data_IF_121295753385
#
_entry.id   IF_121295753385
#
_cell.length_a   1.000
_cell.length_b   1.000
_cell.length_c   1.000
_cell.angle_alpha   90.00
_cell.angle_beta   90.00
_cell.angle_gamma   90.00
#
_symmetry.space_group_name_H-M   'P 1'
#
loop_
_entity.id
_entity.type
_entity.pdbx_description
1 polymer ?
#
# COMPACT_ATOMS: atom_id res chain seq x y z
N UNK A 1 31.10 33.93 -12.06
CA UNK A 1 30.67 32.94 -13.44
C UNK A 1 29.73 31.71 -12.70
N UNK A 2 28.44 32.07 -13.19
CA UNK A 2 27.54 31.02 -12.82
C UNK A 2 27.31 29.97 -14.43
N UNK A 3 28.13 28.91 -14.47
CA UNK A 3 28.07 28.66 -15.95
C UNK A 3 26.40 28.34 -16.46
N UNK A 4 25.86 28.63 -17.22
CA UNK A 4 24.47 28.49 -17.27
C UNK A 4 24.59 26.90 -18.15
N UNK A 5 23.32 26.05 -17.48
CA UNK A 5 23.40 24.48 -17.60
C UNK A 5 23.25 24.16 -18.49
N UNK A 6 23.99 23.63 -19.12
CA UNK A 6 24.05 22.39 -21.22
C UNK A 6 22.58 22.17 -20.58
N UNK A 7 21.43 22.19 -21.43
CA UNK A 7 20.27 21.85 -21.95
C UNK A 7 20.59 20.06 -21.52
N UNK A 8 21.58 19.28 -21.83
CA UNK A 8 21.72 18.53 -21.60
C UNK A 8 21.89 17.95 -19.87
N UNK A 9 22.70 18.45 -19.10
CA UNK A 9 22.67 18.73 -17.63
C UNK A 9 20.86 18.94 -16.98
N UNK A 10 20.28 19.60 -17.69
CA UNK A 10 19.31 19.83 -16.95
C UNK A 10 18.15 19.17 -17.11
N UNK A 11 18.06 18.55 -18.07
CA UNK A 11 17.70 17.34 -19.31
C UNK A 11 18.15 15.86 -18.07
N UNK A 12 18.93 15.69 -17.28
CA UNK A 12 19.55 14.38 -16.47
C UNK A 12 19.09 14.71 -15.07
N UNK A 13 19.01 16.47 -14.84
CA UNK A 13 18.37 16.77 -13.46
C UNK A 13 17.31 16.45 -13.57
N UNK A 14 16.37 16.45 -14.36
CA UNK A 14 15.27 16.15 -14.27
C UNK A 14 14.80 15.05 -14.48
N UNK A 15 15.20 14.07 -15.33
CA UNK A 15 15.34 12.88 -15.26
C UNK A 15 16.16 11.86 -13.79
N UNK A 16 16.76 12.38 -13.43
CA UNK A 16 17.02 11.68 -11.81
C UNK A 16 16.02 12.50 -10.90
N UNK A 17 15.47 13.53 -10.94
CA UNK A 17 14.66 13.97 -10.02
C UNK A 17 13.38 13.22 -10.06
N UNK A 18 12.65 12.75 -11.53
CA UNK A 18 11.71 12.17 -11.81
C UNK A 18 12.14 10.57 -11.24
N UNK A 19 12.95 9.76 -11.19
CA UNK A 19 13.08 8.31 -11.07
C UNK A 19 13.10 8.50 -9.49
N UNK A 20 13.87 9.44 -8.62
CA UNK A 20 13.35 9.28 -7.86
C UNK A 20 12.22 9.71 -6.68
N UNK A 21 11.55 10.45 -7.68
CA UNK A 21 10.17 10.56 -7.08
C UNK A 21 9.15 9.08 -7.14
N UNK A 22 9.48 7.95 -8.50
CA UNK A 22 9.09 7.09 -8.37
C UNK A 22 9.51 5.91 -7.02
N UNK A 23 11.01 5.58 -7.27
CA UNK A 23 11.21 4.96 -6.08
C UNK A 23 10.80 5.22 -4.77
N UNK A 24 10.95 6.71 -4.18
CA UNK A 24 10.02 7.30 -2.93
C UNK A 24 8.56 6.62 -2.87
N UNK A 25 7.97 6.62 -4.58
CA UNK A 25 6.57 6.54 -4.29
C UNK A 25 6.46 4.85 -3.63
N UNK A 26 7.08 4.09 -4.80
CA UNK A 26 7.10 2.90 -4.45
C UNK A 26 7.50 2.37 -3.10
N UNK A 27 8.95 2.77 -2.12
CA UNK A 27 8.57 2.53 -1.12
C UNK A 27 7.56 2.96 -0.31
N UNK A 28 7.20 3.83 0.07
CA UNK A 28 5.50 4.37 0.34
C UNK A 28 4.36 3.51 0.30
N UNK A 29 4.40 2.85 -0.88
CA UNK A 29 3.56 1.73 -1.31
C UNK A 29 3.50 0.83 -0.49
N UNK A 30 4.81 0.05 -0.79
CA UNK A 30 5.25 -1.35 0.10
C UNK A 30 4.85 -1.07 1.61
N UNK A 31 5.70 0.25 2.12
CA UNK A 31 5.40 0.32 3.86
C UNK A 31 3.67 0.55 4.12
N UNK A 32 2.77 1.15 2.99
CA UNK A 32 1.30 1.00 3.48
C UNK A 32 1.35 -0.69 3.57
N UNK A 33 1.56 -1.63 2.51
CA UNK A 33 0.85 -2.61 2.37
C UNK A 33 1.35 -3.52 3.95
N UNK A 34 2.66 -3.03 4.41
CA UNK A 34 2.91 -3.89 5.74
C UNK A 34 2.45 -3.56 6.71
N UNK A 35 1.63 -1.84 7.16
CA UNK A 35 0.92 -1.42 7.88
C UNK A 35 -0.40 -2.27 7.76
N UNK A 36 -0.96 -2.35 6.77
CA UNK A 36 -2.50 -2.68 6.69
C UNK A 36 -2.45 -4.64 7.06
N UNK A 37 -1.30 -5.14 6.82
CA UNK A 37 -1.05 -6.89 7.64
C UNK A 37 -0.84 -6.94 8.76
N UNK A 38 -0.03 -5.66 9.23
CA UNK A 38 0.01 -5.26 10.59
C UNK A 38 -1.39 -4.76 11.20
N UNK A 39 -2.15 -4.61 10.76
CA UNK A 39 -3.62 -4.02 11.21
C UNK A 39 -4.13 -5.28 11.07
N UNK A 40 -4.17 -6.19 10.32
CA UNK A 40 -5.21 -7.10 10.27
C UNK A 40 -4.45 -8.31 11.13
N UNK A 41 -3.22 -8.28 11.46
CA UNK A 41 -2.71 -9.52 12.05
C UNK A 41 -2.87 -8.65 13.81
N UNK A 42 -2.64 -7.47 14.16
CA UNK A 42 -2.92 -7.11 15.74
C UNK A 42 -4.74 -7.36 16.18
N UNK A 43 -5.49 -7.34 15.14
CA UNK A 43 -7.22 -7.78 15.15
C UNK A 43 -7.33 -9.11 15.06
N UNK A 44 -6.33 -9.73 14.98
CA UNK A 44 -6.15 -11.53 14.27
C UNK A 44 -7.31 -11.52 13.22
N UNK A 45 -7.15 -10.30 12.36
CA UNK A 45 -8.05 -10.42 10.66
C UNK A 45 -7.50 -11.91 10.20
N UNK A 46 -6.70 -12.63 10.34
CA UNK A 46 -5.19 -13.36 9.52
C UNK A 46 -6.53 -14.79 8.96
N UNK A 47 -7.42 -15.07 9.26
CA UNK A 47 -8.35 -15.51 8.47
C UNK A 47 -9.63 -15.64 8.27
N UNK A 48 -10.52 -16.89 8.02
CA UNK A 48 -11.99 -16.98 8.16
C UNK A 48 -12.97 -16.67 9.24
N UNK A 49 -12.26 -17.37 10.29
CA UNK A 49 -13.05 -17.31 11.26
C UNK A 49 -12.79 -15.76 12.30
N UNK A 50 -11.46 -15.17 12.40
CA UNK A 50 -11.14 -14.25 12.43
C UNK A 50 -11.69 -13.15 12.20
N UNK A 51 -12.50 -12.48 10.93
CA UNK A 51 -12.90 -11.73 9.73
C UNK A 51 -13.35 -10.94 10.77
N UNK A 52 -13.28 -9.83 10.76
CA UNK A 52 -13.55 -8.08 11.38
C UNK A 52 -14.46 -7.36 10.20
N UNK A 53 -15.35 -6.81 10.50
CA UNK A 53 -15.52 -5.20 9.62
C UNK A 53 -14.64 -4.30 9.36
N UNK A 54 -14.36 -3.39 8.66
CA UNK A 54 -14.06 -2.67 8.50
C UNK A 54 -13.72 -1.17 9.80
N UNK A 55 -15.10 -1.13 9.87
CA UNK A 55 -15.51 -0.56 11.19
C UNK A 55 -15.01 -0.79 12.38
N UNK A 56 -14.71 -2.83 12.61
CA UNK A 56 -14.31 -3.03 14.36
C UNK A 56 -12.97 -2.68 14.11
N UNK A 57 -12.26 -2.93 12.52
CA UNK A 57 -10.87 -2.59 12.94
C UNK A 57 -10.19 -0.99 13.00
N UNK A 58 -11.58 -0.62 12.59
CA UNK A 58 -11.11 1.13 12.66
C UNK A 58 -10.04 1.02 11.90
N UNK A 59 -10.71 0.46 10.46
CA UNK A 59 -10.40 0.96 9.00
C UNK A 59 -10.94 2.10 8.72
N UNK A 60 -12.24 2.10 9.20
CA UNK A 60 -13.01 3.21 8.51
C UNK A 60 -12.64 4.57 8.88
N UNK A 61 -11.86 4.98 9.94
CA UNK A 61 -12.04 6.86 10.33
C UNK A 61 -10.92 7.64 9.87
N UNK A 62 -9.60 6.61 9.11
CA UNK A 62 -8.38 7.51 8.98
C UNK A 62 -7.91 7.13 7.58
N UNK A 63 -8.80 6.16 6.41
CA UNK A 63 -8.60 5.46 5.51
C UNK A 63 -9.01 6.54 4.42
N UNK A 64 -10.45 7.15 5.08
CA UNK A 64 -11.19 8.05 3.81
C UNK A 64 -10.89 9.42 4.62
N UNK A 65 -9.74 9.78 5.72
CA UNK A 65 -9.82 11.17 5.91
C UNK A 65 -9.14 11.97 4.61
N UNK A 66 -9.21 12.56 3.72
CA UNK A 66 -8.79 13.81 2.41
C UNK A 66 -7.56 14.46 3.74
N UNK A 67 -6.32 13.79 3.34
CA UNK A 67 -5.50 14.80 4.20
C UNK A 67 -4.08 14.70 2.71
N UNK A 68 -3.93 15.99 2.42
CA UNK A 68 -3.34 16.92 1.51
C UNK A 68 -1.90 15.69 1.33
N UNK A 69 -1.99 14.52 1.92
CA UNK A 69 -0.54 13.97 1.65
C UNK A 69 -1.18 12.67 0.96
N UNK A 70 -0.71 12.14 0.05
CA UNK A 70 -1.59 10.78 -0.56
C UNK A 70 -0.89 9.64 0.22
N UNK A 71 -2.31 9.47 0.98
CA UNK A 71 -2.51 8.14 1.47
C UNK A 71 -2.20 6.89 0.95
N UNK A 72 -1.46 6.09 0.74
CA UNK A 72 -1.17 4.76 -0.03
C UNK A 72 -2.51 3.93 0.74
N UNK A 73 -3.01 4.02 1.49
CA UNK A 73 -3.23 2.65 2.38
C UNK A 73 -4.32 2.55 1.63
N UNK A 74 -5.77 3.66 1.21
CA UNK A 74 -6.78 2.75 0.55
C UNK A 74 -6.16 2.19 -0.68
N UNK A 75 -5.42 2.50 -1.27
CA UNK A 75 -4.63 2.02 -3.11
C UNK A 75 -3.96 0.41 -2.34
N UNK A 76 -3.64 0.51 -1.41
CA UNK A 76 -2.79 -0.64 -1.11
C UNK A 76 -4.02 -1.74 -0.57
N UNK A 77 -5.47 -1.59 0.50
CA UNK A 77 -5.97 -2.30 0.61
C UNK A 77 -7.00 -2.68 -0.81
N UNK A 78 -7.34 -1.64 -1.50
CA UNK A 78 -8.01 -2.14 -3.11
C UNK A 78 -7.02 -3.25 -3.94
N UNK A 79 -6.02 -2.92 -3.99
CA UNK A 79 -4.57 -3.41 -4.35
C UNK A 79 -4.44 -5.29 -3.48
N UNK A 80 -4.39 -5.11 -2.12
CA UNK A 80 -4.42 -6.39 -1.55
C UNK A 80 -5.71 -7.34 -1.37
N UNK A 81 -7.22 -6.85 -2.00
CA UNK A 81 -8.57 -7.06 -2.60
C UNK A 81 -8.23 -7.72 -3.73
N UNK A 82 -7.70 -6.87 -4.60
CA UNK A 82 -8.20 -7.44 -5.89
C UNK A 82 -6.50 -8.61 -6.49
N UNK A 83 -5.53 -8.57 -5.30
CA UNK A 83 -4.39 -9.86 -5.55
C UNK A 83 -5.43 -10.88 -4.53
N UNK A 84 -6.33 -10.95 -4.18
CA UNK A 84 -6.84 -12.11 -3.60
C UNK A 84 -6.72 -12.18 -2.13
N UNK A 85 -5.37 -11.59 -1.89
CA UNK A 85 -4.73 -11.49 -0.44
C UNK A 85 -5.72 -11.28 1.00
N UNK A 86 -6.38 -9.97 0.62
CA UNK A 86 -7.41 -9.60 1.51
C UNK A 86 -8.77 -10.12 0.76
N UNK A 87 -9.70 -10.87 1.68
CA UNK A 87 -11.09 -11.62 1.27
C UNK A 87 -12.21 -10.78 1.58
N UNK A 88 -13.31 -10.90 1.30
CA UNK A 88 -14.35 -10.77 1.79
C UNK A 88 -14.99 -11.83 2.36
N UNK A 89 -15.92 -12.22 3.21
CA UNK A 89 -16.79 -12.89 3.79
C UNK A 89 -18.34 -12.60 3.42
N UNK A 90 -19.28 -13.19 3.15
CA UNK A 90 -20.64 -13.17 2.81
C UNK A 90 -21.39 -12.59 3.69
N UNK A 91 -20.48 -12.04 4.95
CA UNK A 91 -21.32 -11.11 5.99
C UNK A 91 -20.51 -9.40 5.80
N UNK A 92 -19.63 -9.18 4.89
CA UNK A 92 -18.89 -8.06 4.51
C UNK A 92 -17.69 -7.61 5.51
N UNK A 93 -17.29 -9.30 6.15
CA UNK A 93 -16.09 -9.19 6.90
C UNK A 93 -14.81 -9.13 5.65
N UNK A 94 -13.57 -8.88 6.27
CA UNK A 94 -12.09 -8.56 5.85
C UNK A 94 -11.58 -9.46 6.88
N UNK A 95 -10.96 -10.33 6.06
CA UNK A 95 -9.73 -11.07 6.88
C UNK A 95 -8.72 -11.74 6.08
N UNK A 96 -6.83 -11.12 5.97
CA UNK A 96 -5.97 -11.73 5.59
C UNK A 96 -5.93 -12.79 4.90
N UNK A 97 -5.91 -13.32 4.16
CA UNK A 97 -5.54 -14.99 3.75
C UNK A 97 -3.64 -14.88 4.07
N UNK A 98 -3.30 -15.66 4.57
CA UNK A 98 -1.79 -15.48 4.50
C UNK A 98 -1.56 -16.61 3.72
N UNK A 99 -1.99 -17.56 3.46
CA UNK A 99 -1.65 -18.61 2.19
C UNK A 99 -1.73 -17.46 0.88
N UNK A 100 -2.61 -16.55 0.85
CA UNK A 100 -2.42 -15.65 -0.44
C UNK A 100 -0.98 -15.06 0.02
N UNK A 101 -0.82 -14.16 1.11
CA UNK A 101 -0.16 -13.65 1.47
C UNK A 101 1.38 -13.85 0.81
N UNK A 102 1.70 -14.88 1.65
CA UNK A 102 3.10 -15.76 1.13
C UNK A 102 3.08 -16.45 -0.20
N UNK A 103 1.72 -16.10 -1.26
CA UNK A 103 2.23 -16.73 -2.51
C UNK A 103 2.65 -15.47 -3.32
N UNK A 104 1.90 -14.30 -2.65
CA UNK A 104 1.90 -12.75 -3.07
C UNK A 104 3.68 -12.26 -3.26
N UNK A 105 4.25 -12.69 -1.53
CA UNK A 105 5.72 -12.09 -1.07
C UNK A 105 6.69 -13.30 -2.30
N UNK A 106 6.17 -14.15 -2.62
CA UNK A 106 6.54 -15.48 -3.45
C UNK A 106 7.09 -15.09 -4.95
N UNK A 107 5.91 -14.45 -5.20
CA UNK A 107 5.86 -14.19 -7.19
C UNK A 107 6.32 -12.97 -7.05
N UNK A 108 6.99 -11.61 -6.09
CA UNK A 108 7.55 -10.69 -6.28
C UNK A 108 9.02 -10.94 -6.36
N UNK A 109 9.68 -12.20 -5.94
CA UNK A 109 11.03 -12.51 -6.26
C UNK A 109 12.00 -12.94 -7.82
#
# INVERSE_FOLDING_TARGET
MIEEPDYLTMFLALSMAFLLTMIIGGWRFKSAIDQIVEIFRRHGAVSRDGAKSAEEMKLDTRIFAIRIRRDYKPQALRFLINRDVVLRTHDDKLYLSERNLMRFLNNEQ
#
